data_IF_422534153102
#
_entry.id   IF_422534153102
#
_cell.length_a   1.000
_cell.length_b   1.000
_cell.length_c   1.000
_cell.angle_alpha   90.00
_cell.angle_beta   90.00
_cell.angle_gamma   90.00
#
_symmetry.space_group_name_H-M   'P 1'
#
loop_
_entity.id
_entity.type
_entity.pdbx_description
1 polymer ?
#
# COMPACT_ATOMS: atom_id res chain seq x y z
N UNK A 1 -22.54 26.60 19.44
CA UNK A 1 -22.67 25.44 18.24
C UNK A 1 -21.03 24.30 19.00
N UNK A 2 -21.42 23.01 18.79
CA UNK A 2 -20.16 22.71 19.12
C UNK A 2 -19.21 22.33 17.95
N UNK A 3 -18.07 22.33 18.84
CA UNK A 3 -16.78 22.70 17.63
C UNK A 3 -16.29 20.79 17.75
N UNK A 4 -16.17 20.57 16.42
CA UNK A 4 -15.45 19.17 16.57
C UNK A 4 -13.83 19.00 15.67
N UNK A 5 -13.17 18.03 15.78
CA UNK A 5 -11.84 18.27 15.23
C UNK A 5 -12.15 16.87 14.58
N UNK A 6 -11.78 16.74 13.16
CA UNK A 6 -11.37 15.81 12.48
C UNK A 6 -9.54 15.68 11.96
N UNK A 7 -9.80 14.84 12.82
CA UNK A 7 -8.16 14.68 12.25
C UNK A 7 -7.55 13.55 11.26
N UNK A 8 -7.26 14.15 10.38
CA UNK A 8 -6.58 13.56 8.67
C UNK A 8 -5.17 12.77 9.38
N UNK A 9 -5.52 11.47 8.74
CA UNK A 9 -4.13 10.77 8.35
C UNK A 9 -4.09 10.35 6.83
N UNK A 10 -4.19 9.25 6.80
CA UNK A 10 -4.49 7.94 5.19
C UNK A 10 -5.76 7.79 5.23
N UNK A 11 -6.47 8.85 5.18
CA UNK A 11 -7.50 9.08 4.35
C UNK A 11 -8.37 10.55 3.91
N UNK A 12 -7.41 10.85 3.02
CA UNK A 12 -7.29 12.85 2.47
C UNK A 12 -8.50 12.51 1.69
N UNK A 13 -9.85 12.59 1.61
CA UNK A 13 -11.14 12.71 0.98
C UNK A 13 -12.36 13.03 2.09
N UNK A 14 -13.27 13.37 1.17
CA UNK A 14 -14.41 14.44 1.76
C UNK A 14 -15.44 13.08 2.06
N UNK A 15 -15.93 12.38 0.12
CA UNK A 15 -17.08 11.82 0.69
C UNK A 15 -16.10 10.20 0.79
N UNK A 16 -17.27 9.33 1.72
CA UNK A 16 -16.81 8.38 2.00
C UNK A 16 -15.93 7.82 3.02
N UNK A 17 -15.75 9.33 4.31
CA UNK A 17 -15.17 9.31 4.91
C UNK A 17 -16.21 9.29 6.55
N UNK A 18 -16.07 8.03 7.18
CA UNK A 18 -17.12 8.11 8.49
C UNK A 18 -16.84 9.27 9.17
N UNK A 19 -15.67 9.51 9.72
CA UNK A 19 -15.45 10.44 10.80
C UNK A 19 -15.26 11.22 10.48
N UNK A 20 -15.03 12.18 9.11
CA UNK A 20 -15.43 13.60 8.65
C UNK A 20 -17.11 13.13 8.62
N UNK A 21 -18.02 12.67 8.07
CA UNK A 21 -18.96 12.34 8.43
C UNK A 21 -20.12 12.82 9.90
N UNK A 22 -19.42 12.02 10.33
CA UNK A 22 -19.92 11.68 11.88
C UNK A 22 -19.68 13.28 12.77
N UNK A 23 -18.66 13.63 12.19
CA UNK A 23 -18.04 15.03 13.05
C UNK A 23 -18.81 16.23 12.05
N UNK A 24 -18.92 16.26 11.30
CA UNK A 24 -20.21 17.35 10.47
C UNK A 24 -21.60 17.09 10.53
N UNK A 25 -22.38 15.98 11.13
CA UNK A 25 -23.53 15.74 11.86
C UNK A 25 -23.85 16.19 12.72
N UNK A 26 -22.32 16.40 13.81
CA UNK A 26 -23.12 16.30 15.11
C UNK A 26 -22.52 17.90 15.59
N UNK A 27 -21.94 18.83 14.81
CA UNK A 27 -21.07 20.11 14.87
C UNK A 27 -20.05 20.57 13.67
N UNK A 28 -19.67 21.58 14.12
CA UNK A 28 -18.86 22.48 12.89
C UNK A 28 -17.40 22.15 13.31
N UNK A 29 -17.18 22.02 12.15
CA UNK A 29 -15.40 21.07 12.05
C UNK A 29 -14.28 21.92 11.58
N UNK A 30 -13.42 21.51 12.00
CA UNK A 30 -11.94 21.78 11.90
C UNK A 30 -10.98 20.61 11.74
N UNK A 31 -10.62 20.46 10.06
CA UNK A 31 -10.07 19.74 9.84
C UNK A 31 -8.65 20.05 10.75
N UNK A 32 -7.91 18.79 10.97
CA UNK A 32 -6.15 19.49 10.84
C UNK A 32 -5.38 17.43 10.36
N UNK A 33 -4.17 18.27 10.09
CA UNK A 33 -3.46 17.16 9.70
C UNK A 33 -2.26 17.65 10.20
N UNK A 34 -1.43 16.50 10.30
CA UNK A 34 -0.27 16.58 11.24
C UNK A 34 0.92 15.57 10.88
N UNK A 35 1.32 16.86 9.71
CA UNK A 35 2.89 16.42 9.44
C UNK A 35 4.58 16.00 10.20
N UNK A 36 4.39 14.67 9.71
CA UNK A 36 5.44 14.01 11.07
C UNK A 36 7.10 13.26 10.35
N UNK A 37 7.38 14.56 9.40
CA UNK A 37 8.95 13.89 8.76
C UNK A 37 9.85 12.61 9.84
N UNK A 38 9.76 12.91 10.71
CA UNK A 38 11.39 12.13 11.24
C UNK A 38 10.14 10.51 11.06
N UNK A 39 9.04 10.40 11.78
CA UNK A 39 9.01 9.10 11.67
C UNK A 39 8.29 8.66 10.32
N UNK A 40 7.95 9.39 9.43
CA UNK A 40 7.67 9.62 7.97
C UNK A 40 9.71 8.10 7.32
N UNK A 41 10.35 8.96 8.10
CA UNK A 41 12.17 8.66 7.30
C UNK A 41 12.05 7.28 8.84
N UNK A 42 11.70 7.22 9.85
CA UNK A 42 11.71 5.22 10.09
C UNK A 42 10.95 5.02 10.16
N UNK A 43 9.86 5.18 9.36
CA UNK A 43 8.80 4.09 8.47
C UNK A 43 9.46 4.35 6.86
N UNK A 44 10.53 4.53 6.52
CA UNK A 44 11.01 4.47 5.63
C UNK A 44 9.83 4.68 4.22
N UNK A 45 9.36 5.64 4.14
CA UNK A 45 7.83 6.70 3.58
C UNK A 45 9.14 6.93 2.09
N UNK A 46 8.46 6.54 1.24
CA UNK A 46 9.15 6.85 -0.11
C UNK A 46 8.94 8.43 -0.34
N UNK A 47 9.87 9.15 -0.48
CA UNK A 47 9.46 10.26 -1.39
C UNK A 47 8.67 11.06 -2.21
N UNK A 48 8.14 9.81 -3.23
CA UNK A 48 7.18 10.36 -4.31
C UNK A 48 5.85 10.12 -3.51
N UNK A 49 5.82 8.90 -2.57
CA UNK A 49 4.81 9.32 -1.20
C UNK A 49 4.50 10.65 -0.84
N UNK A 50 5.63 10.85 -0.37
CA UNK A 50 5.08 12.40 0.79
C UNK A 50 4.72 13.22 -0.52
N UNK A 51 5.74 13.46 -1.50
CA UNK A 51 5.25 14.34 -2.93
C UNK A 51 4.01 14.20 -3.19
N UNK A 52 3.52 13.38 -3.14
CA UNK A 52 1.94 12.76 -3.47
C UNK A 52 0.95 13.11 -2.06
N UNK A 53 1.29 13.15 -0.98
CA UNK A 53 0.71 13.36 0.21
C UNK A 53 0.20 15.10 0.43
N UNK A 54 1.09 15.94 0.13
CA UNK A 54 1.66 17.23 -0.11
C UNK A 54 0.58 17.89 -0.90
N UNK A 55 0.43 17.07 -2.56
CA UNK A 55 -0.30 17.62 -3.34
C UNK A 55 -1.76 16.87 -3.14
N UNK A 56 -2.16 15.78 -2.36
CA UNK A 56 -3.33 15.47 -2.10
C UNK A 56 -3.76 16.41 -0.96
N UNK A 57 -2.94 16.64 0.11
CA UNK A 57 -3.61 17.56 0.98
C UNK A 57 -3.96 18.84 0.54
N UNK A 58 -3.64 19.77 -0.81
CA UNK A 58 -3.67 20.61 -1.16
C UNK A 58 -5.16 20.66 -2.15
N UNK A 59 -5.59 19.58 -2.47
CA UNK A 59 -6.93 19.46 -3.26
C UNK A 59 -8.09 19.22 -1.80
N UNK A 60 -7.45 18.34 -1.02
CA UNK A 60 -8.34 18.57 0.09
C UNK A 60 -8.49 19.42 0.84
N UNK A 61 -7.89 20.44 0.76
CA UNK A 61 -8.04 22.00 1.75
C UNK A 61 -8.72 22.63 0.24
N UNK A 62 -9.17 22.66 -0.32
CA UNK A 62 -10.01 23.26 -1.54
C UNK A 62 -11.28 22.61 -1.39
N UNK A 63 -11.60 21.25 -1.24
CA UNK A 63 -12.31 20.67 -0.99
C UNK A 63 -13.25 21.05 -0.01
N UNK A 64 -12.72 20.59 1.28
CA UNK A 64 -12.94 21.12 2.35
C UNK A 64 -13.23 22.53 2.90
N UNK A 65 -12.69 23.62 2.22
CA UNK A 65 -13.21 25.10 1.87
C UNK A 65 -14.22 25.28 1.31
N UNK A 66 -14.86 24.28 -0.24
CA UNK A 66 -15.62 24.47 -0.87
C UNK A 66 -17.10 23.65 0.85
N UNK A 67 -16.92 23.39 1.57
CA UNK A 67 -17.79 23.00 2.20
C UNK A 67 -17.93 23.81 3.71
N UNK A 68 -17.02 24.76 3.27
CA UNK A 68 -16.98 25.87 5.22
C UNK A 68 -15.65 24.99 6.08
N UNK A 69 -15.35 23.81 5.76
CA UNK A 69 -14.62 22.99 6.80
C UNK A 69 -13.18 23.81 6.45
N UNK A 70 -12.39 24.72 7.54
CA UNK A 70 -10.96 24.79 7.40
C UNK A 70 -10.11 23.75 7.69
N UNK A 71 -8.69 23.43 7.15
CA UNK A 71 -8.00 22.42 7.14
C UNK A 71 -6.77 23.19 8.03
N UNK A 72 -6.53 22.51 8.53
CA UNK A 72 -5.16 23.36 9.50
C UNK A 72 -3.76 22.11 8.66
N UNK A 73 -2.62 22.32 8.36
CA UNK A 73 -1.78 21.78 8.67
C UNK A 73 -0.87 21.96 9.52
N UNK A 74 -0.26 21.29 10.49
CA UNK A 74 0.94 21.52 11.36
C UNK A 74 1.92 20.29 11.34
N UNK A 75 3.28 20.81 11.61
CA UNK A 75 4.50 19.49 11.80
C UNK A 75 4.68 19.07 12.87
N UNK A 76 4.85 18.05 13.70
CA UNK A 76 5.28 17.32 14.81
C UNK A 76 6.87 16.33 14.32
N UNK A 77 7.60 16.31 15.25
CA UNK A 77 9.04 16.01 14.93
C UNK A 77 8.44 14.23 14.69
N UNK A 78 7.55 13.54 15.61
CA UNK A 78 7.58 12.18 15.74
C UNK A 78 6.01 12.02 16.47
N UNK A 79 5.66 10.77 16.27
CA UNK A 79 4.11 9.91 17.09
C UNK A 79 4.11 10.56 18.61
N UNK A 80 5.54 10.60 18.71
CA UNK A 80 4.97 11.03 20.69
C UNK A 80 4.91 11.95 20.80
N UNK A 81 5.11 13.13 19.98
CA UNK A 81 4.49 14.97 20.39
C UNK A 81 3.06 14.76 20.10
N UNK A 82 2.66 13.77 19.21
CA UNK A 82 1.28 14.14 18.93
C UNK A 82 -0.04 14.21 19.87
N UNK A 83 0.45 13.23 20.94
CA UNK A 83 -0.80 13.42 22.16
C UNK A 83 -1.01 14.80 22.55
N UNK A 84 0.37 15.62 22.86
CA UNK A 84 0.40 16.75 23.48
C UNK A 84 -0.29 17.85 22.63
N UNK A 85 -0.05 17.63 21.26
CA UNK A 85 -0.16 18.88 20.41
C UNK A 85 -1.69 18.71 19.68
N UNK A 86 -2.32 17.64 19.64
CA UNK A 86 -3.89 17.22 19.47
C UNK A 86 -4.67 17.83 21.07
N UNK A 87 -4.45 18.01 22.09
CA UNK A 87 -4.94 18.39 23.25
C UNK A 87 -4.77 20.07 23.37
N UNK A 88 -3.66 20.72 23.03
CA UNK A 88 -3.38 21.80 23.06
C UNK A 88 -4.02 22.41 21.63
N UNK A 89 -3.95 21.61 20.69
CA UNK A 89 -5.06 22.00 19.28
C UNK A 89 -6.18 21.84 19.93
N UNK A 90 -6.82 21.25 20.61
CA UNK A 90 -8.45 21.07 20.50
C UNK A 90 -8.79 22.28 21.92
N UNK A 91 -7.86 22.69 23.04
CA UNK A 91 -7.90 23.55 24.12
C UNK A 91 -8.02 24.79 22.84
N UNK A 92 -7.10 25.66 22.56
CA UNK A 92 -6.48 26.67 21.59
C UNK A 92 -7.87 27.16 20.71
N UNK A 93 -9.05 26.19 20.25
CA UNK A 93 -9.85 25.82 19.11
C UNK A 93 -11.32 25.34 20.01
N UNK A 94 -11.13 25.81 21.17
CA UNK A 94 -12.24 25.33 21.84
C UNK A 94 -13.25 24.00 21.18
N UNK A 95 -12.10 22.98 21.19
CA UNK A 95 -12.64 21.30 20.13
C UNK A 95 -13.53 20.86 21.42
N UNK A 96 -14.83 20.30 21.31
CA UNK A 96 -15.31 19.74 22.22
C UNK A 96 -15.62 17.91 21.83
N UNK A 97 -15.49 17.87 21.11
CA UNK A 97 -15.18 16.33 20.21
C UNK A 97 -13.94 15.93 19.33
N UNK A 98 -13.27 15.09 19.43
CA UNK A 98 -12.45 14.69 18.19
C UNK A 98 -13.06 13.37 17.54
N UNK A 99 -12.28 13.65 16.60
CA UNK A 99 -13.09 12.10 15.39
C UNK A 99 -11.80 12.03 14.53
N UNK A 100 -11.47 10.70 14.27
CA UNK A 100 -11.06 10.19 13.53
C UNK A 100 -10.79 8.77 12.97
N UNK A 101 -10.49 8.43 11.78
CA UNK A 101 -10.08 6.73 11.05
C UNK A 101 -9.07 6.18 11.80
N UNK A 102 -9.52 4.85 11.87
CA UNK A 102 -8.22 4.34 12.74
C UNK A 102 -7.33 3.85 11.88
N UNK A 103 -6.02 3.54 12.31
CA UNK A 103 -4.78 2.88 11.49
C UNK A 103 -4.62 1.64 12.12
N UNK A 104 -3.68 0.74 12.04
CA UNK A 104 -3.42 -0.54 12.03
C UNK A 104 -2.36 -1.03 12.77
N UNK A 105 -1.12 -0.34 12.18
CA UNK A 105 -0.24 -1.20 12.23
C UNK A 105 0.18 -0.28 13.49
N UNK A 106 0.99 -0.91 14.71
CA UNK A 106 1.80 -1.38 15.84
C UNK A 106 1.86 0.43 16.27
N UNK A 107 2.73 1.48 15.87
CA UNK A 107 3.26 2.33 15.58
C UNK A 107 1.89 3.35 15.69
N UNK A 108 0.90 3.53 14.83
CA UNK A 108 -0.57 3.87 14.46
C UNK A 108 -1.39 3.74 15.64
N UNK A 109 -1.60 2.49 16.29
CA UNK A 109 -2.41 2.23 17.59
C UNK A 109 -1.97 2.81 18.61
N UNK A 110 -0.69 2.54 18.62
CA UNK A 110 -0.27 3.46 20.03
C UNK A 110 -0.01 4.63 20.35
N UNK A 111 0.38 5.61 19.08
CA UNK A 111 -0.41 7.04 18.84
C UNK A 111 -1.69 7.22 19.46
N UNK A 112 -2.48 6.51 18.54
CA UNK A 112 -3.77 6.97 18.48
C UNK A 112 -4.56 6.77 20.24
N UNK A 113 -4.08 5.68 20.75
CA UNK A 113 -4.00 5.38 22.22
C UNK A 113 -3.28 6.24 23.04
N UNK A 114 -2.83 6.71 22.78
CA UNK A 114 -1.73 7.63 23.53
C UNK A 114 -2.55 9.11 23.69
N UNK A 115 -2.77 9.32 22.25
CA UNK A 115 -3.98 10.89 22.15
C UNK A 115 -5.42 10.15 22.81
N UNK A 116 -6.57 9.56 22.68
CA UNK A 116 -6.85 9.10 23.30
C UNK A 116 -7.12 9.37 25.10
N UNK A 117 -6.14 8.83 25.00
CA UNK A 117 -5.95 8.52 27.24
C UNK A 117 -5.65 9.77 27.13
N UNK A 118 -4.78 10.68 26.82
CA UNK A 118 -4.66 11.72 27.14
C UNK A 118 -5.75 12.90 27.07
N UNK A 119 -6.89 12.87 26.20
CA UNK A 119 -7.99 13.63 25.81
C UNK A 119 -9.16 12.83 26.90
N UNK A 120 -8.62 11.51 27.31
CA UNK A 120 -9.65 11.35 28.52
C UNK A 120 -9.75 12.21 29.72
N UNK A 121 -8.43 12.80 29.87
CA UNK A 121 -8.20 13.29 31.24
C UNK A 121 -8.82 15.24 31.13
N UNK A 122 -9.31 15.05 29.78
CA UNK A 122 -10.03 16.79 29.65
C UNK A 122 -11.57 16.36 29.40
N UNK A 123 -12.14 17.17 29.30
CA UNK A 123 -13.72 16.94 29.20
C UNK A 123 -13.74 17.01 27.32
N UNK A 124 -13.24 16.39 26.73
CA UNK A 124 -12.92 16.27 25.46
C UNK A 124 -13.65 14.78 24.79
N UNK A 125 -14.26 14.81 24.39
CA UNK A 125 -14.88 13.43 23.55
C UNK A 125 -13.74 12.95 22.45
N UNK A 126 -14.15 11.38 22.27
CA UNK A 126 -13.08 10.70 20.88
C UNK A 126 -14.19 10.01 20.46
N UNK A 127 -14.49 9.95 19.32
CA UNK A 127 -14.67 9.12 18.08
C UNK A 127 -14.06 8.24 17.65
N UNK A 128 -13.87 7.24 17.18
CA UNK A 128 -12.87 6.42 15.86
C UNK A 128 -13.52 5.34 15.42
N UNK A 129 -13.41 5.31 14.58
CA UNK A 129 -14.54 4.98 13.10
C UNK A 129 -13.15 3.45 11.90
N UNK A 130 -13.66 2.59 11.95
CA UNK A 130 -12.60 2.17 11.10
C UNK A 130 -13.26 2.55 9.51
N UNK A 131 -12.15 2.21 8.68
CA UNK A 131 -12.06 3.14 7.07
C UNK A 131 -11.11 2.43 6.47
N UNK A 132 -10.12 1.82 7.22
CA UNK A 132 -9.23 1.26 6.09
C UNK A 132 -9.15 0.02 5.28
N UNK A 133 -10.31 -1.07 5.79
CA UNK A 133 -10.74 -2.27 5.55
C UNK A 133 -12.28 -2.10 5.42
N UNK A 134 -12.93 -2.67 4.07
CA UNK A 134 -14.15 -2.99 4.05
C UNK A 134 -15.36 -3.59 5.24
N UNK A 135 -14.41 -4.89 5.46
CA UNK A 135 -15.31 -5.39 6.58
C UNK A 135 -14.01 -5.33 7.76
N UNK A 136 -14.63 -4.70 8.90
CA UNK A 136 -13.49 -4.25 10.23
C UNK A 136 -13.30 -5.20 11.04
N UNK A 137 -11.91 -4.77 11.22
CA UNK A 137 -11.04 -5.95 11.91
C UNK A 137 -11.64 -6.12 13.40
N UNK A 138 -12.05 -7.47 13.58
CA UNK A 138 -12.73 -7.99 14.83
C UNK A 138 -14.21 -7.92 14.09
N UNK A 139 -14.92 -8.05 13.35
CA UNK A 139 -16.35 -8.07 12.82
C UNK A 139 -15.97 -9.41 12.20
N UNK A 140 -14.78 -9.82 11.40
CA UNK A 140 -14.54 -10.93 10.83
C UNK A 140 -13.51 -12.01 11.66
N UNK A 141 -14.05 -12.93 12.58
CA UNK A 141 -13.59 -14.11 13.06
C UNK A 141 -14.02 -15.31 13.04
N UNK A 142 -13.07 -16.02 13.52
CA UNK A 142 -13.60 -17.36 13.32
C UNK A 142 -14.84 -17.61 14.59
N UNK A 143 -15.76 -18.82 14.93
CA UNK A 143 -16.44 -19.16 15.43
C UNK A 143 -15.64 -19.41 17.29
N UNK A 144 -14.50 -19.39 17.22
CA UNK A 144 -13.51 -19.76 18.40
C UNK A 144 -13.28 -18.12 19.03
N UNK A 145 -13.69 -17.31 18.04
CA UNK A 145 -13.35 -16.01 18.28
C UNK A 145 -11.70 -15.31 17.91
N UNK A 146 -10.80 -16.89 17.17
CA UNK A 146 -9.67 -15.90 16.45
C UNK A 146 -9.67 -15.69 15.36
N UNK A 147 -8.48 -14.93 14.91
CA UNK A 147 -8.68 -14.51 13.40
C UNK A 147 -8.22 -15.37 12.73
N UNK A 148 -8.43 -15.22 11.23
CA UNK A 148 -8.11 -16.11 10.32
C UNK A 148 -6.63 -16.13 9.89
N UNK A 149 -6.41 -17.17 9.57
CA UNK A 149 -4.67 -17.12 8.78
C UNK A 149 -4.17 -17.78 8.14
N UNK A 150 -5.73 -17.95 6.80
CA UNK A 150 -5.47 -18.30 5.69
C UNK A 150 -6.50 -18.07 4.65
N UNK A 151 -5.91 -17.02 3.70
CA UNK A 151 -6.99 -16.44 2.49
C UNK A 151 -8.44 -16.76 2.66
N UNK A 152 -8.30 -18.44 2.03
CA UNK A 152 -9.68 -19.10 1.46
C UNK A 152 -10.49 -18.55 2.03
N UNK A 153 -10.37 -19.59 3.75
CA UNK A 153 -11.78 -19.14 5.12
C UNK A 153 -11.75 -18.13 4.79
N UNK A 154 -10.67 -17.03 4.86
CA UNK A 154 -11.24 -15.33 4.72
C UNK A 154 -12.24 -15.18 4.32
N UNK A 155 -11.92 -15.20 2.90
CA UNK A 155 -12.69 -14.56 1.88
C UNK A 155 -13.89 -15.42 1.85
N UNK A 156 -14.36 -16.65 2.25
CA UNK A 156 -15.37 -17.13 2.49
C UNK A 156 -16.30 -16.31 3.44
N UNK A 157 -15.76 -16.26 4.40
CA UNK A 157 -17.01 -15.87 5.17
C UNK A 157 -16.53 -13.98 4.82
N UNK A 158 -15.78 -13.67 4.44
CA UNK A 158 -16.13 -12.62 4.14
C UNK A 158 -17.00 -12.04 3.25
N UNK A 159 -17.21 -12.84 1.95
CA UNK A 159 -18.62 -12.89 0.68
C UNK A 159 -19.47 -13.03 1.64
N UNK A 160 -19.66 -14.02 2.59
CA UNK A 160 -20.91 -14.18 3.08
C UNK A 160 -21.60 -12.97 4.09
N UNK A 161 -20.69 -11.90 4.78
CA UNK A 161 -20.84 -11.01 5.35
C UNK A 161 -21.38 -9.67 4.56
N UNK A 162 -20.81 -9.91 3.51
CA UNK A 162 -21.44 -8.77 2.13
C UNK A 162 -22.85 -9.66 1.40
N UNK A 163 -22.99 -10.28 1.73
CA UNK A 163 -24.24 -10.90 1.37
C UNK A 163 -25.46 -10.77 2.32
N UNK A 164 -24.99 -10.56 3.76
CA UNK A 164 -26.08 -10.15 4.77
C UNK A 164 -25.96 -8.87 4.99
N UNK A 165 -25.33 -8.01 4.20
CA UNK A 165 -25.24 -6.84 4.04
C UNK A 165 -24.46 -5.96 3.70
N UNK A 166 -24.52 -4.61 2.93
CA UNK A 166 -23.45 -4.02 2.34
C UNK A 166 -23.00 -2.79 2.99
N UNK A 167 -21.11 -2.40 2.96
CA UNK A 167 -21.31 -1.65 4.14
C UNK A 167 -21.53 -0.12 3.77
N UNK A 168 -22.18 0.56 4.77
CA UNK A 168 -22.36 1.97 4.34
C UNK A 168 -21.18 2.83 3.57
N UNK A 169 -21.84 3.31 2.72
CA UNK A 169 -21.11 4.32 2.16
C UNK A 169 -21.36 5.94 2.58
N UNK A 170 -20.36 6.83 3.34
CA UNK A 170 -20.96 7.99 3.42
C UNK A 170 -21.15 9.12 2.74
N UNK A 171 -22.13 10.07 2.20
CA UNK A 171 -22.24 11.58 1.46
C UNK A 171 -21.12 12.16 2.06
N UNK A 172 -20.42 13.07 1.42
CA UNK A 172 -19.56 14.34 2.09
C UNK A 172 -20.50 15.25 3.25
N UNK A 173 -20.07 15.46 4.14
CA UNK A 173 -20.67 16.32 4.72
C UNK A 173 -21.25 17.41 4.33
N UNK A 174 -22.75 17.89 5.09
CA UNK A 174 -23.30 19.06 4.70
C UNK A 174 -22.29 20.40 4.75
N UNK A 175 -22.39 21.31 4.04
CA UNK A 175 -21.41 23.29 4.03
C UNK A 175 -22.10 23.40 5.53
N UNK A 176 -20.92 23.79 6.34
CA UNK A 176 -21.60 24.62 7.36
C UNK A 176 -21.27 26.34 7.08
N UNK A 177 -22.36 26.55 7.22
CA UNK A 177 -23.41 27.56 7.53
C UNK A 177 -22.40 29.17 7.97
N UNK A 178 -21.34 28.65 8.48
CA UNK A 178 -20.42 29.98 8.91
C UNK A 178 -19.05 28.89 9.01
N UNK A 179 -18.44 29.58 8.15
CA UNK A 179 -17.24 29.48 8.03
C UNK A 179 -16.37 29.60 9.13
N UNK A 180 -15.66 28.54 9.96
CA UNK A 180 -14.78 29.33 10.61
C UNK A 180 -13.90 29.99 10.38
N UNK A 181 -13.59 31.53 10.64
CA UNK A 181 -12.21 32.11 10.75
C UNK A 181 -11.22 31.58 11.53
N UNK A 182 -10.27 30.52 10.96
CA UNK A 182 -9.03 29.95 11.40
C UNK A 182 -7.80 30.19 10.54
N UNK A 183 -6.56 30.52 10.91
CA UNK A 183 -5.89 30.86 10.63
C UNK A 183 -5.62 29.70 9.67
N UNK A 184 -5.15 29.37 8.26
CA UNK A 184 -4.53 28.64 7.46
C UNK A 184 -2.71 28.93 7.07
N UNK A 185 -2.45 27.65 7.45
CA UNK A 185 -0.90 28.08 7.15
C UNK A 185 -0.74 27.21 6.02
N UNK A 186 0.22 27.65 4.99
CA UNK A 186 0.39 27.19 3.75
C UNK A 186 1.20 25.62 3.69
N UNK A 187 0.56 24.57 3.06
CA UNK A 187 0.64 23.41 2.93
C UNK A 187 2.38 23.68 2.42
N UNK A 188 3.43 22.89 3.08
CA UNK A 188 4.94 23.12 2.08
C UNK A 188 4.53 22.10 0.82
N UNK A 189 5.34 22.90 -0.27
CA UNK A 189 5.39 22.05 -1.35
C UNK A 189 6.29 20.88 -1.38
N UNK A 190 7.51 20.76 -0.53
CA UNK A 190 8.10 19.70 -0.14
C UNK A 190 8.73 20.14 1.55
N UNK A 191 9.04 18.44 1.79
CA UNK A 191 9.47 18.31 3.13
C UNK A 191 11.06 18.03 3.29
N UNK A 192 11.97 18.73 3.57
CA UNK A 192 13.08 18.40 3.39
C UNK A 192 13.79 16.82 3.73
N UNK A 193 15.03 15.84 2.94
CA UNK A 193 15.13 14.77 2.90
C UNK A 193 14.21 14.01 2.30
N UNK A 194 13.20 14.59 1.40
CA UNK A 194 12.02 13.94 0.64
C UNK A 194 11.88 14.55 -0.74
N UNK A 195 12.92 14.44 -1.54
CA UNK A 195 12.92 15.07 -2.90
C UNK A 195 12.94 14.15 -3.44
N UNK A 196 11.39 14.09 -4.59
CA UNK A 196 10.75 13.35 -5.31
C UNK A 196 11.42 13.32 -7.24
N UNK A 197 12.01 12.41 -7.90
CA UNK A 197 12.50 12.56 -9.02
C UNK A 197 10.85 12.43 -10.02
N UNK A 198 9.80 11.44 -9.23
CA UNK A 198 8.79 10.72 -10.31
C UNK A 198 8.07 11.75 -10.72
N UNK A 199 7.73 11.66 -12.03
CA UNK A 199 6.47 12.73 -12.79
C UNK A 199 5.64 12.68 -12.05
N UNK A 200 4.95 13.95 -11.25
CA UNK A 200 3.75 14.37 -10.70
C UNK A 200 2.50 14.06 -12.04
N UNK A 201 2.51 13.65 -13.20
CA UNK A 201 1.74 13.47 -14.47
C UNK A 201 1.25 12.39 -14.07
N UNK A 202 2.10 11.46 -13.86
CA UNK A 202 1.69 10.01 -13.94
C UNK A 202 0.62 9.44 -12.58
N UNK A 203 0.83 10.65 -11.62
CA UNK A 203 -0.05 10.57 -9.97
C UNK A 203 -0.95 11.98 -9.87
N UNK A 204 -2.09 12.08 -10.88
CA UNK A 204 -2.54 13.71 -10.33
C UNK A 204 -3.41 12.65 -8.84
N UNK A 205 -3.43 14.00 -8.35
CA UNK A 205 -3.87 13.90 -6.94
C UNK A 205 -4.80 14.48 -6.65
N UNK A 206 -5.62 13.71 -5.78
CA UNK A 206 -7.15 14.11 -5.09
C UNK A 206 -8.00 12.70 -5.01
N UNK A 207 -8.98 13.08 -4.57
CA UNK A 207 -10.40 12.46 -4.66
C UNK A 207 -10.79 12.42 -6.05
N UNK A 208 -11.18 13.14 -6.63
CA UNK A 208 -11.55 13.60 -7.66
C UNK A 208 -10.99 12.85 -9.13
N UNK A 209 -9.34 12.70 -9.08
CA UNK A 209 -8.71 11.78 -9.66
C UNK A 209 -8.74 10.49 -9.30
N UNK A 210 -8.90 10.22 -8.73
CA UNK A 210 -8.80 8.59 -8.06
C UNK A 210 -10.09 8.15 -8.82
N UNK A 211 -11.67 8.62 -8.25
CA UNK A 211 -12.75 8.35 -8.76
C UNK A 211 -12.76 8.20 -10.31
N UNK A 212 -12.12 9.42 -11.01
CA UNK A 212 -12.25 9.24 -12.49
C UNK A 212 -11.42 8.02 -12.60
N UNK A 213 -10.24 7.16 -12.28
CA UNK A 213 -9.55 6.38 -12.25
C UNK A 213 -9.95 5.14 -11.94
N UNK A 214 -10.95 5.02 -10.94
CA UNK A 214 -11.60 3.66 -10.86
C UNK A 214 -12.91 3.91 -11.78
N UNK A 215 -13.36 5.23 -12.21
CA UNK A 215 -14.55 4.45 -12.98
C UNK A 215 -14.04 4.39 -14.44
N UNK A 216 -12.88 5.27 -15.07
CA UNK A 216 -12.56 4.84 -16.38
C UNK A 216 -11.90 2.82 -16.49
N UNK A 217 -11.79 2.75 -15.25
CA UNK A 217 -10.99 1.48 -14.77
C UNK A 217 -12.20 0.22 -14.85
N UNK A 218 -13.60 0.76 -14.15
CA UNK A 218 -15.04 -0.30 -14.48
C UNK A 218 -15.35 0.20 -15.59
N UNK A 219 -15.24 1.32 -16.72
CA UNK A 219 -15.79 1.10 -17.75
C UNK A 219 -14.92 0.29 -18.83
N UNK A 220 -13.94 0.25 -18.87
CA UNK A 220 -12.95 -0.58 -19.56
C UNK A 220 -12.40 -1.81 -19.28
N UNK A 221 -11.74 -1.83 -18.50
CA UNK A 221 -11.04 -2.81 -18.09
C UNK A 221 -11.18 -3.86 -17.29
N UNK A 222 -12.41 -3.50 -16.22
CA UNK A 222 -13.00 -4.34 -15.29
C UNK A 222 -13.40 -6.15 -15.59
N UNK A 223 -14.38 -5.53 -16.71
CA UNK A 223 -14.72 -7.39 -17.62
C UNK A 223 -13.57 -8.20 -17.88
N UNK A 224 -12.81 -7.76 -18.30
CA UNK A 224 -11.42 -8.31 -18.84
C UNK A 224 -9.59 -8.65 -17.60
N UNK A 225 -10.46 -7.87 -16.35
CA UNK A 225 -9.43 -8.20 -15.55
C UNK A 225 -8.94 -9.37 -15.11
N UNK A 226 -9.42 -10.41 -15.23
CA UNK A 226 -9.09 -11.92 -15.21
C UNK A 226 -8.00 -12.28 -15.97
N UNK A 227 -7.88 -11.76 -16.87
CA UNK A 227 -7.26 -12.26 -18.14
C UNK A 227 -6.16 -11.06 -18.26
N UNK A 228 -5.95 -10.03 -18.13
CA UNK A 228 -5.23 -9.27 -18.34
C UNK A 228 -4.35 -8.93 -17.08
N UNK A 229 -4.75 -8.57 -15.52
CA UNK A 229 -4.59 -9.03 -14.44
C UNK A 229 -3.02 -9.08 -14.42
N UNK A 230 -2.44 -9.94 -14.99
CA UNK A 230 -1.18 -11.08 -14.80
C UNK A 230 -0.10 -10.13 -15.76
N UNK A 231 -0.39 -9.58 -16.93
CA UNK A 231 0.52 -9.32 -18.19
C UNK A 231 0.78 -7.51 -18.01
N UNK A 232 1.91 -7.58 -17.46
CA UNK A 232 2.28 -6.64 -17.44
C UNK A 232 2.82 -5.32 -18.46
N UNK A 233 2.95 -5.72 -19.47
CA UNK A 233 2.75 -5.23 -21.09
C UNK A 233 0.95 -4.37 -21.31
N UNK A 234 0.15 -5.14 -20.42
CA UNK A 234 -1.15 -4.60 -20.89
C UNK A 234 -1.48 -3.70 -20.07
N UNK A 235 -2.33 -2.58 -20.48
CA UNK A 235 -2.95 -1.38 -18.93
C UNK A 235 -4.46 -2.44 -18.87
N UNK A 236 -4.40 -3.55 -18.01
CA UNK A 236 -5.36 -4.23 -17.29
C UNK A 236 -5.66 -3.94 -16.05
N UNK A 237 -4.34 -3.84 -15.35
CA UNK A 237 -4.99 -3.33 -13.64
C UNK A 237 -5.46 -1.56 -13.69
N UNK A 238 -6.20 -1.98 -12.51
CA UNK A 238 -6.90 -0.43 -12.30
C UNK A 238 -5.47 0.93 -11.78
N UNK A 239 -4.74 0.36 -11.29
CA UNK A 239 -3.47 1.33 -10.53
C UNK A 239 -4.13 2.63 -9.54
N UNK A 240 -4.85 2.12 -8.82
CA UNK A 240 -5.80 2.91 -7.08
C UNK A 240 -5.04 2.61 -5.94
N UNK A 241 -4.01 1.70 -6.54
CA UNK A 241 -3.09 1.64 -4.96
C UNK A 241 -2.66 2.92 -4.65
N UNK A 242 -1.96 3.98 -5.14
CA UNK A 242 -1.51 5.13 -4.82
C UNK A 242 -2.65 5.89 -3.65
N UNK A 243 -3.70 5.73 -4.42
CA UNK A 243 -5.28 6.75 -3.58
C UNK A 243 -5.45 5.96 -2.72
N UNK A 244 -5.93 4.42 -2.49
CA UNK A 244 -6.18 3.94 -1.48
C UNK A 244 -5.12 3.80 -0.57
N UNK A 245 -3.76 3.88 -0.90
CA UNK A 245 -2.76 4.24 -0.01
C UNK A 245 -2.74 5.27 1.04
N UNK A 246 -3.03 6.60 0.40
CA UNK A 246 -3.52 7.79 0.92
C UNK A 246 -4.54 8.07 1.33
N UNK A 247 -5.48 7.28 1.49
CA UNK A 247 -6.97 7.56 1.44
C UNK A 247 -7.39 8.62 0.68
N UNK A 248 -7.15 8.86 -0.37
CA UNK A 248 -8.06 9.90 -1.54
C UNK A 248 -9.46 9.05 -2.08
N UNK A 249 -8.96 7.64 -1.75
CA UNK A 249 -9.75 6.69 -2.26
C UNK A 249 -10.21 5.82 -1.43
N UNK A 250 -11.58 5.00 -1.13
CA UNK A 250 -12.03 4.39 0.00
C UNK A 250 -11.93 2.94 -0.57
N UNK A 251 -11.65 1.71 0.02
CA UNK A 251 -12.22 0.58 -0.44
C UNK A 251 -13.15 -0.13 -0.84
N UNK A 252 -14.46 0.79 -0.11
CA UNK A 252 -16.09 0.47 0.27
C UNK A 252 -16.23 1.16 -1.20
N UNK A 253 -15.72 2.50 -1.49
CA UNK A 253 -15.83 3.05 -3.06
C UNK A 253 -15.78 1.83 -4.36
N UNK A 254 -14.56 1.71 -4.07
CA UNK A 254 -14.39 0.75 -5.21
C UNK A 254 -14.82 -0.59 -5.25
N UNK A 255 -15.49 -1.02 -4.07
CA UNK A 255 -16.29 -2.29 -4.13
C UNK A 255 -17.54 -1.84 -4.90
N UNK A 256 -18.45 -0.86 -3.99
CA UNK A 256 -19.59 -0.50 -4.11
C UNK A 256 -19.52 -0.51 -6.34
N UNK A 257 -18.89 0.45 -7.02
CA UNK A 257 -18.27 0.77 -8.33
C UNK A 257 -17.79 -0.80 -8.74
N UNK A 258 -17.65 -1.70 -8.42
CA UNK A 258 -17.43 -3.17 -8.87
C UNK A 258 -19.21 -3.86 -8.96
N UNK A 259 -19.97 -3.91 -7.79
CA UNK A 259 -20.82 -4.19 -7.59
C UNK A 259 -21.71 -3.56 -8.43
N UNK A 260 -21.68 -2.77 -8.91
CA UNK A 260 -22.40 -1.75 -10.09
C UNK A 260 -22.00 -2.14 -11.74
N UNK A 261 -20.89 -2.89 -11.53
CA UNK A 261 -20.92 -3.20 -13.28
C UNK A 261 -21.65 -4.95 -13.23
N UNK A 262 -21.53 -4.99 -15.01
CA UNK A 262 -22.19 -6.55 -14.93
C UNK A 262 -21.30 -7.69 -14.06
N UNK A 263 -22.16 -8.57 -13.67
CA UNK A 263 -21.73 -9.56 -13.30
C UNK A 263 -20.57 -10.45 -13.92
N UNK A 264 -19.59 -10.89 -13.84
CA UNK A 264 -18.66 -11.64 -14.01
C UNK A 264 -16.97 -12.16 -13.67
N UNK A 265 -16.17 -12.92 -14.50
CA UNK A 265 -15.17 -13.39 -13.37
C UNK A 265 -14.05 -12.24 -12.97
N UNK A 266 -13.54 -10.96 -14.37
CA UNK A 266 -13.28 -9.80 -14.52
C UNK A 266 -13.69 -9.15 -12.63
N UNK A 267 -14.91 -9.06 -12.24
CA UNK A 267 -15.36 -8.17 -11.15
C UNK A 267 -14.85 -9.36 -10.05
N UNK A 268 -15.66 -10.60 -10.26
CA UNK A 268 -14.78 -11.26 -9.31
C UNK A 268 -13.81 -11.46 -8.51
N UNK A 269 -13.08 -11.71 -9.55
CA UNK A 269 -11.59 -11.16 -9.53
C UNK A 269 -11.03 -10.21 -9.17
N UNK A 270 -11.41 -8.81 -9.40
CA UNK A 270 -10.95 -8.01 -8.55
C UNK A 270 -11.53 -7.65 -7.46
N UNK A 271 -12.95 -7.78 -6.79
CA UNK A 271 -13.31 -8.12 -5.39
C UNK A 271 -12.41 -8.80 -4.58
N UNK A 272 -11.69 -10.21 -5.30
CA UNK A 272 -11.03 -10.81 -4.85
C UNK A 272 -9.92 -10.05 -4.13
N UNK A 273 -9.04 -9.53 -4.97
CA UNK A 273 -7.97 -8.24 -4.79
C UNK A 273 -8.53 -7.38 -3.46
N UNK A 274 -9.67 -6.39 -3.62
CA UNK A 274 -10.04 -6.11 -2.27
C UNK A 274 -10.47 -6.79 -1.15
N UNK A 275 -10.97 -8.13 -1.39
CA UNK A 275 -10.33 -9.30 -0.13
C UNK A 275 -9.04 -9.18 0.57
N UNK A 276 -8.00 -9.50 -0.46
CA UNK A 276 -6.50 -9.74 -0.27
C UNK A 276 -6.23 -8.24 0.63
N UNK A 277 -6.47 -7.21 0.60
CA UNK A 277 -6.12 -5.38 0.75
C UNK A 277 -6.55 -5.90 2.36
N UNK A 278 -7.77 -6.48 2.22
CA UNK A 278 -8.45 -6.85 3.95
C UNK A 278 -7.90 -7.39 4.66
N UNK A 279 -7.82 -8.79 3.80
CA UNK A 279 -6.93 -10.06 4.29
C UNK A 279 -5.47 -9.47 5.66
N UNK A 280 -4.76 -8.43 5.36
CA UNK A 280 -3.30 -8.41 4.98
C UNK A 280 -3.88 -6.59 6.29
N UNK A 281 -4.88 -6.08 6.29
CA UNK A 281 -5.19 -5.11 7.14
C UNK A 281 -5.47 -5.55 8.69
N UNK A 282 -6.36 -6.79 8.30
CA UNK A 282 -6.87 -7.64 9.43
C UNK A 282 -5.64 -8.79 10.35
N UNK A 283 -4.37 -8.66 9.41
CA UNK A 283 -3.75 -9.77 9.80
C UNK A 283 -2.39 -8.51 10.71
N UNK A 284 -2.41 -7.06 10.08
CA UNK A 284 -1.81 -6.55 10.82
C UNK A 284 -2.44 -5.95 12.31
N UNK A 285 -3.77 -5.96 12.23
CA UNK A 285 -4.54 -5.45 13.46
C UNK A 285 -4.35 -6.76 14.82
N UNK A 286 -4.36 -8.08 14.12
CA UNK A 286 -4.45 -9.50 14.87
C UNK A 286 -3.27 -10.09 15.17
N UNK A 287 -2.23 -9.87 14.63
CA UNK A 287 -0.89 -10.04 14.87
C UNK A 287 0.27 -8.93 14.55
N UNK A 288 0.30 -8.01 15.56
CA UNK A 288 1.25 -6.88 16.14
C UNK A 288 2.78 -7.05 15.85
N UNK A 289 3.25 -8.37 16.01
CA UNK A 289 4.07 -9.08 15.97
C UNK A 289 5.01 -8.64 14.47
N UNK A 290 3.96 -8.89 13.23
CA UNK A 290 4.85 -8.40 12.08
C UNK A 290 5.07 -6.90 11.73
N UNK A 291 4.21 -6.05 12.39
CA UNK A 291 5.08 -4.38 12.59
C UNK A 291 6.27 -4.43 13.45
N UNK A 292 6.50 -5.32 14.01
CA UNK A 292 8.21 -5.01 14.51
C UNK A 292 9.13 -5.96 13.79
N UNK A 293 9.07 -5.82 12.46
CA UNK A 293 9.73 -6.95 11.06
C UNK A 293 10.16 -7.98 11.77
N UNK A 294 9.45 -8.56 12.09
CA UNK A 294 9.20 -10.21 12.69
C UNK A 294 8.53 -10.78 11.76
N UNK A 295 9.02 -11.99 11.11
CA UNK A 295 8.28 -13.38 10.70
C UNK A 295 6.54 -13.66 10.88
N UNK A 296 5.88 -13.75 10.48
CA UNK A 296 4.60 -14.26 10.67
C UNK A 296 4.26 -15.79 11.49
N UNK A 297 5.34 -16.23 10.67
CA UNK A 297 6.29 -17.90 11.26
C UNK A 297 7.31 -17.53 11.81
N UNK A 298 7.21 -17.92 13.28
CA UNK A 298 8.17 -17.33 13.81
C UNK A 298 9.27 -18.30 13.35
N UNK A 299 9.63 -19.57 13.04
CA UNK A 299 10.19 -20.76 13.01
C UNK A 299 11.58 -20.08 11.98
N UNK A 300 11.26 -19.43 11.01
CA UNK A 300 11.72 -18.31 10.37
C UNK A 300 12.33 -17.36 10.34
N UNK A 301 12.46 -17.33 11.43
CA UNK A 301 13.51 -15.84 11.98
C UNK A 301 14.69 -16.60 11.85
N UNK A 302 15.18 -17.68 11.55
CA UNK A 302 16.45 -18.35 11.94
C UNK A 302 16.88 -19.19 10.50
N UNK A 303 15.78 -18.61 9.32
CA UNK A 303 16.35 -18.91 8.02
C UNK A 303 17.91 -17.96 7.81
N UNK A 304 18.35 -18.52 7.00
CA UNK A 304 20.33 -17.87 7.14
C UNK A 304 20.21 -17.66 5.61
N UNK A 305 19.78 -16.25 6.63
CA UNK A 305 19.95 -15.46 5.03
C UNK A 305 21.37 -14.88 4.64
N UNK A 306 21.61 -14.63 3.45
CA UNK A 306 22.89 -14.05 3.40
C UNK A 306 22.34 -12.22 3.05
N UNK A 307 23.82 -11.61 3.27
CA UNK A 307 23.80 -10.46 3.93
C UNK A 307 25.06 -9.62 2.76
N UNK A 308 24.45 -10.22 1.06
CA UNK A 308 25.42 -9.90 0.12
C UNK A 308 24.82 -8.46 -0.13
N UNK A 309 25.72 -7.46 0.12
CA UNK A 309 25.14 -6.18 -0.50
C UNK A 309 25.65 -6.03 -2.20
N UNK A 310 26.67 -6.29 -2.64
CA UNK A 310 26.77 -6.06 -4.02
C UNK A 310 25.44 -7.12 -4.59
N UNK A 311 25.26 -8.50 -4.21
CA UNK A 311 23.95 -8.86 -5.42
C UNK A 311 22.77 -8.09 -4.83
N UNK A 312 22.40 -7.65 -3.21
CA UNK A 312 21.45 -6.77 -3.38
C UNK A 312 21.67 -5.15 -4.17
N UNK A 313 22.42 -4.75 -4.54
CA UNK A 313 22.60 -2.90 -5.18
C UNK A 313 21.73 -3.44 -6.71
N UNK A 314 22.31 -4.49 -7.28
CA UNK A 314 22.45 -4.87 -8.21
C UNK A 314 21.16 -5.02 -8.59
N UNK A 315 20.59 -5.65 -7.76
CA UNK A 315 19.01 -5.89 -7.82
C UNK A 315 18.35 -4.65 -7.75
N UNK A 316 18.52 -3.55 -6.73
CA UNK A 316 18.10 -2.42 -6.61
C UNK A 316 17.89 -1.48 -7.81
N UNK A 317 19.26 -1.57 -8.29
CA UNK A 317 19.71 -1.15 -9.76
C UNK A 317 18.88 -1.72 -11.08
N UNK A 318 17.95 -2.52 -11.22
CA UNK A 318 17.79 -3.28 -12.09
C UNK A 318 18.79 -3.86 -12.73
N UNK A 319 20.21 -4.66 -12.84
CA UNK A 319 21.16 -4.68 -13.24
C UNK A 319 21.71 -6.42 -12.96
N UNK A 320 20.62 -7.05 -12.83
CA UNK A 320 20.86 -8.45 -12.06
C UNK A 320 21.43 -9.60 -13.03
N UNK A 321 20.79 -8.81 -14.49
CA UNK A 321 21.02 -9.49 -15.53
C UNK A 321 19.77 -10.88 -16.08
N UNK A 322 18.69 -10.53 -15.10
CA UNK A 322 17.32 -11.57 -15.48
C UNK A 322 16.41 -10.16 -15.65
N UNK A 323 15.60 -10.58 -17.03
CA UNK A 323 15.21 -8.92 -18.06
C UNK A 323 14.07 -8.86 -17.37
N UNK A 324 13.21 -9.75 -16.39
CA UNK A 324 12.09 -9.47 -16.22
C UNK A 324 11.56 -8.79 -14.46
N UNK A 325 13.41 -9.24 -13.76
CA UNK A 325 13.43 -9.06 -12.61
C UNK A 325 13.87 -7.17 -12.68
N UNK A 326 15.36 -6.78 -13.57
CA UNK A 326 15.71 -6.04 -13.99
C UNK A 326 14.48 -4.44 -14.42
N UNK A 327 13.75 -5.23 -15.29
CA UNK A 327 12.41 -4.64 -15.90
C UNK A 327 11.98 -4.02 -14.76
N UNK A 328 11.28 -4.34 -13.54
CA UNK A 328 10.30 -4.46 -12.76
C UNK A 328 11.41 -3.30 -12.06
N UNK A 329 12.20 -3.33 -11.04
CA UNK A 329 13.29 -2.60 -10.61
C UNK A 329 13.33 -1.54 -11.04
N UNK A 330 13.48 -0.86 -12.88
CA UNK A 330 13.39 0.03 -13.28
C UNK A 330 12.37 0.51 -13.68
N UNK A 331 11.76 -0.44 -13.35
CA UNK A 331 9.74 0.42 -13.07
C UNK A 331 9.54 1.28 -12.40
N UNK A 332 9.82 0.56 -10.87
CA UNK A 332 9.71 1.05 -9.86
C UNK A 332 10.84 2.46 -9.65
N UNK A 333 12.11 2.47 -10.21
CA UNK A 333 12.32 3.83 -10.05
C UNK A 333 12.17 4.72 -10.97
N UNK A 334 11.42 4.64 -12.10
CA UNK A 334 11.17 5.75 -13.39
C UNK A 334 9.81 5.76 -12.60
N UNK A 335 8.74 5.07 -11.82
CA UNK A 335 7.17 5.56 -11.95
C UNK A 335 6.79 5.52 -10.61
N UNK A 336 7.77 4.95 -9.49
CA UNK A 336 7.06 5.15 -7.74
C UNK A 336 6.52 3.96 -7.93
N UNK A 337 6.34 3.03 -8.84
CA UNK A 337 5.28 1.79 -8.89
C UNK A 337 5.51 0.48 -9.69
N UNK A 338 4.82 -0.52 -9.16
CA UNK A 338 5.19 -1.72 -10.10
C UNK A 338 4.18 -2.55 -10.29
N UNK A 339 4.01 -3.06 -11.57
CA UNK A 339 3.19 -3.84 -11.43
C UNK A 339 3.00 -5.00 -10.45
N UNK A 340 1.87 -5.93 -9.67
CA UNK A 340 1.43 -6.88 -8.81
C UNK A 340 2.67 -8.33 -9.04
N UNK A 341 1.93 -8.44 -10.59
CA UNK A 341 2.85 -9.78 -10.60
C UNK A 341 4.38 -9.64 -11.07
N UNK A 342 4.93 -8.55 -11.14
CA UNK A 342 6.61 -8.66 -11.23
C UNK A 342 6.84 -7.98 -9.77
N UNK A 343 6.09 -7.88 -8.90
CA UNK A 343 6.45 -7.54 -7.71
C UNK A 343 6.53 -8.92 -6.79
N UNK A 344 6.12 -9.76 -6.92
CA UNK A 344 5.81 -11.33 -6.62
C UNK A 344 6.87 -11.89 -7.28
N UNK A 345 7.66 -11.40 -9.01
CA UNK A 345 9.03 -12.29 -9.03
C UNK A 345 10.11 -11.60 -8.70
N UNK A 346 10.15 -10.15 -8.59
CA UNK A 346 11.18 -9.32 -8.10
C UNK A 346 11.60 -10.02 -6.61
N UNK A 347 10.24 -9.71 -5.36
CA UNK A 347 10.20 -10.02 -4.37
C UNK A 347 10.76 -11.77 -4.12
N UNK A 348 9.78 -12.85 -4.85
CA UNK A 348 10.86 -14.00 -4.97
C UNK A 348 12.46 -14.27 -5.43
N UNK A 349 12.71 -13.41 -6.23
CA UNK A 349 14.17 -13.40 -6.69
C UNK A 349 15.20 -13.06 -5.56
N UNK A 350 14.77 -11.91 -4.66
CA UNK A 350 15.56 -11.55 -3.71
C UNK A 350 15.26 -12.36 -2.73
N UNK A 351 14.75 -12.82 -2.52
CA UNK A 351 14.20 -13.61 -0.99
C UNK A 351 14.67 -15.30 -1.68
N UNK A 352 14.55 -15.60 -2.56
CA UNK A 352 15.16 -17.12 -2.62
C UNK A 352 16.51 -17.51 -3.77
N UNK A 353 16.10 -16.98 -4.80
CA UNK A 353 17.18 -17.03 -5.77
C UNK A 353 18.43 -16.42 -4.95
N UNK A 354 18.56 -15.08 -4.68
CA UNK A 354 19.57 -14.48 -3.73
C UNK A 354 19.78 -14.90 -2.68
N UNK A 355 19.00 -15.49 -2.15
CA UNK A 355 18.72 -15.50 -0.30
C UNK A 355 19.08 -14.49 0.38
N UNK A 356 18.84 -13.44 0.24
CA UNK A 356 18.98 -12.04 0.99
C UNK A 356 17.56 -12.24 1.24
N UNK A 357 17.81 -11.23 3.13
CA UNK A 357 17.12 -11.43 3.99
C UNK A 357 16.14 -10.02 3.46
N UNK A 358 14.82 -10.89 3.54
CA UNK A 358 13.47 -10.39 2.49
C UNK A 358 13.14 -9.05 3.55
N UNK A 359 13.27 -8.49 4.58
CA UNK A 359 13.39 -7.40 4.84
C UNK A 359 14.23 -5.94 4.88
N UNK A 360 15.10 -6.29 3.89
CA UNK A 360 15.95 -5.45 2.88
C UNK A 360 14.96 -5.20 1.85
N UNK A 361 14.46 -6.18 1.01
CA UNK A 361 13.57 -5.74 -0.26
C UNK A 361 12.40 -5.12 0.43
N UNK A 362 11.80 -5.36 1.25
CA UNK A 362 10.83 -4.90 2.35
C UNK A 362 10.73 -3.16 2.42
N UNK A 363 11.91 -3.06 3.16
CA UNK A 363 12.35 -1.95 3.39
C UNK A 363 12.82 -1.04 2.01
N UNK A 364 13.28 -1.49 0.95
CA UNK A 364 13.50 -0.65 -0.57
C UNK A 364 12.50 -0.34 -0.87
N UNK A 365 11.38 -1.23 -0.88
CA UNK A 365 10.11 -0.67 -1.66
C UNK A 365 9.36 0.18 -0.58
N UNK A 366 9.39 0.20 0.60
CA UNK A 366 8.56 1.31 1.42
C UNK A 366 9.63 2.53 1.08
N UNK A 367 10.86 2.48 0.65
CA UNK A 367 11.67 4.10 0.28
C UNK A 367 11.36 4.37 -1.10
N UNK A 368 10.69 3.43 -2.15
CA UNK A 368 10.56 3.59 -3.19
C UNK A 368 9.00 3.71 -3.62
N UNK A 369 7.89 2.91 -2.87
CA UNK A 369 6.93 2.96 -3.38
C UNK A 369 5.90 4.04 -3.46
N UNK A 370 5.58 5.00 -4.37
CA UNK A 370 4.32 5.53 -3.93
C UNK A 370 2.83 5.00 -3.43
N UNK A 371 2.50 3.82 -3.39
CA UNK A 371 1.84 3.38 -2.73
C UNK A 371 1.99 1.97 -1.57
N UNK A 372 3.38 2.33 -0.79
CA UNK A 372 3.62 1.52 0.39
C UNK A 372 2.55 1.63 1.43
N UNK A 373 1.90 1.05 1.15
CA UNK A 373 1.27 0.32 2.15
C UNK A 373 1.89 -0.32 3.32
N UNK A 374 1.75 -0.26 4.05
CA UNK A 374 2.57 -1.20 5.40
C UNK A 374 1.91 -2.72 5.10
N UNK A 375 0.73 -3.31 5.66
CA UNK A 375 0.17 -4.30 5.26
C UNK A 375 0.42 -5.14 4.30
N UNK A 376 -0.23 -4.55 2.97
CA UNK A 376 0.27 -5.04 1.78
C UNK A 376 1.82 -5.17 1.14
N UNK A 377 2.43 -4.67 1.63
CA UNK A 377 4.23 -4.46 1.34
C UNK A 377 4.57 -5.81 2.27
N UNK A 378 4.24 -5.93 3.52
CA UNK A 378 4.90 -6.78 4.75
C UNK A 378 4.49 -8.20 3.93
N UNK A 379 3.34 -8.01 4.30
CA UNK A 379 1.84 -9.27 3.36
C UNK A 379 2.81 -9.81 2.35
N UNK A 380 2.69 -8.89 1.09
CA UNK A 380 3.13 -9.55 0.16
C UNK A 380 4.77 -10.12 -0.23
N UNK A 381 6.14 -9.11 0.96
CA UNK A 381 6.94 -9.59 0.93
C UNK A 381 7.11 -11.25 1.78
N UNK A 382 6.58 -11.29 2.40
CA UNK A 382 6.78 -12.37 3.83
C UNK A 382 6.07 -13.49 2.90
N UNK A 383 4.83 -13.37 1.88
CA UNK A 383 4.21 -14.31 1.18
C UNK A 383 5.36 -15.15 0.41
N UNK A 384 5.65 -13.86 -0.53
CA UNK A 384 7.32 -14.23 -1.53
C UNK A 384 8.19 -15.11 -0.98
N UNK A 385 8.73 -14.68 0.36
CA UNK A 385 9.83 -15.22 1.41
C UNK A 385 9.01 -16.39 1.86
N UNK A 386 8.21 -17.22 2.20
CA UNK A 386 7.54 -18.03 2.65
C UNK A 386 7.61 -17.78 4.39
N UNK A 387 7.77 -16.81 4.51
CA UNK A 387 8.02 -16.78 5.99
C UNK A 387 6.19 -15.77 6.62
N UNK A 388 5.25 -15.76 5.56
CA UNK A 388 4.05 -15.25 6.24
C UNK A 388 2.79 -16.35 6.11
N UNK A 389 1.64 -15.29 6.90
CA UNK A 389 0.45 -16.04 7.18
C UNK A 389 0.23 -16.29 5.36
N UNK A 390 -0.48 -17.22 5.33
CA UNK A 390 -0.32 -18.20 4.07
C UNK A 390 0.00 -18.08 3.17
N UNK A 391 1.64 -18.39 3.13
CA UNK A 391 2.78 -18.14 2.71
C UNK A 391 2.59 -18.93 1.52
N UNK A 392 3.41 -19.15 0.07
CA UNK A 392 3.94 -19.83 -0.66
C UNK A 392 4.68 -20.47 -0.34
N UNK A 393 4.13 -21.76 0.03
CA UNK A 393 4.95 -22.96 -0.15
C UNK A 393 7.02 -22.66 -0.21
N UNK A 394 7.50 -23.41 0.88
CA UNK A 394 9.31 -22.67 0.44
C UNK A 394 9.69 -23.17 -0.72
N UNK A 395 9.31 -25.00 -1.15
CA UNK A 395 10.11 -25.43 -2.40
C UNK A 395 9.19 -24.55 -3.58
N UNK A 396 8.19 -23.76 -3.80
CA UNK A 396 7.66 -23.06 -5.01
C UNK A 396 8.63 -21.76 -5.31
N UNK A 397 9.51 -22.12 -5.92
CA UNK A 397 10.76 -21.31 -6.51
C UNK A 397 10.29 -20.64 -7.63
N UNK A 398 10.04 -19.23 -8.08
CA UNK A 398 9.68 -18.85 -9.22
C UNK A 398 11.06 -19.01 -9.96
N UNK A 399 11.28 -19.68 -11.65
CA UNK A 399 11.71 -19.51 -12.97
C UNK A 399 11.65 -17.83 -13.29
N UNK A 400 12.47 -17.15 -13.26
CA UNK A 400 11.79 -15.79 -13.05
C UNK A 400 12.07 -15.21 -14.63
N UNK A 401 13.00 -16.49 -15.39
CA UNK A 401 12.87 -16.25 -17.18
C UNK A 401 11.34 -16.91 -17.94
N UNK A 402 11.15 -18.46 -16.75
CA UNK A 402 9.79 -18.61 -17.13
C UNK A 402 8.61 -18.21 -17.07
N UNK A 403 8.79 -16.92 -15.82
CA UNK A 403 7.89 -16.15 -15.23
C UNK A 403 8.03 -14.83 -16.61
N UNK A 404 8.92 -14.95 -17.32
CA UNK A 404 8.99 -13.80 -18.03
C UNK A 404 8.50 -14.24 -19.71
N UNK A 405 8.59 -14.93 -19.89
CA UNK A 405 8.26 -15.85 -20.99
C UNK A 405 6.73 -16.28 -20.92
N UNK A 406 5.60 -15.88 -19.71
CA UNK A 406 4.81 -16.70 -19.86
C UNK A 406 3.95 -15.27 -19.24
N UNK A 407 4.31 -14.51 -18.97
CA UNK A 407 3.46 -12.84 -18.37
C UNK A 407 3.75 -11.93 -19.27
N UNK A 408 5.03 -11.93 -20.31
CA UNK A 408 5.39 -11.23 -21.32
C UNK A 408 6.01 -11.76 -22.37
N UNK A 409 5.24 -12.55 -22.55
CA UNK A 409 5.62 -13.33 -23.71
C UNK A 409 6.37 -12.79 -25.35
N UNK A 410 5.99 -11.51 -25.57
CA UNK A 410 6.82 -10.65 -26.54
C UNK A 410 7.97 -10.02 -26.31
N UNK A 411 8.01 -9.98 -24.49
CA UNK A 411 9.14 -8.95 -24.22
C UNK A 411 9.26 -7.35 -24.30
N UNK A 412 8.24 -7.02 -24.69
CA UNK A 412 7.10 -5.77 -24.99
C UNK A 412 7.39 -5.05 -23.40
N UNK A 413 7.24 -5.38 -22.00
CA UNK A 413 7.45 -4.74 -21.07
C UNK A 413 8.72 -4.76 -20.47
N UNK A 414 9.84 -5.72 -20.68
CA UNK A 414 10.86 -5.60 -20.77
C UNK A 414 11.47 -4.99 -21.19
N UNK A 415 11.54 -4.62 -23.16
CA UNK A 415 11.84 -3.37 -23.79
C UNK A 415 11.29 -2.62 -23.57
N UNK A 416 10.38 -2.33 -22.95
CA UNK A 416 10.05 -0.61 -22.42
C UNK A 416 10.80 -0.41 -21.18
N UNK A 417 11.56 -0.90 -20.63
CA UNK A 417 12.13 -0.40 -19.24
C UNK A 417 13.76 -0.52 -19.63
N UNK A 418 13.54 -1.76 -20.05
CA UNK A 418 15.65 -2.06 -20.75
C UNK A 418 15.93 -1.89 -21.88
N UNK A 419 16.18 -0.42 -22.63
CA UNK A 419 16.43 0.31 -23.68
C UNK A 419 17.07 -0.90 -24.61
N UNK A 420 18.25 -1.44 -23.70
CA UNK A 420 19.30 -2.30 -24.17
C UNK A 420 19.30 -3.61 -25.43
N UNK A 421 17.89 -4.09 -24.22
CA UNK A 421 17.14 -5.17 -24.76
C UNK A 421 16.16 -5.15 -25.90
N UNK A 422 15.87 -3.44 -26.22
CA UNK A 422 15.30 -3.18 -27.53
C UNK A 422 15.08 -4.09 -28.82
N UNK A 423 16.12 -4.62 -29.31
CA UNK A 423 16.45 -4.74 -30.82
C UNK A 423 16.19 -6.47 -30.78
N UNK A 424 16.29 -7.12 -29.53
CA UNK A 424 16.44 -8.83 -29.13
C UNK A 424 14.67 -9.26 -29.55
N UNK A 425 14.69 -10.17 -29.96
CA UNK A 425 13.38 -11.10 -30.02
C UNK A 425 12.84 -11.40 -28.60
N UNK A 426 11.75 -11.97 -28.67
CA UNK A 426 11.17 -12.76 -27.15
C UNK A 426 11.98 -13.88 -26.94
N UNK A 427 12.99 -14.74 -28.11
CA UNK A 427 13.49 -16.15 -27.59
C UNK A 427 14.72 -15.49 -27.04
N UNK A 428 15.03 -14.36 -27.24
CA UNK A 428 16.83 -13.71 -26.90
C UNK A 428 16.88 -13.38 -26.17
N UNK A 429 15.55 -12.64 -25.49
CA UNK A 429 15.15 -12.10 -24.27
C UNK A 429 14.65 -12.72 -22.91
N UNK A 430 14.33 -14.27 -23.56
CA UNK A 430 13.29 -14.86 -21.94
C UNK A 430 14.29 -16.29 -22.31
N UNK A 431 15.07 -16.45 -23.18
CA UNK A 431 16.44 -17.85 -22.91
C UNK A 431 17.69 -17.50 -22.33
N UNK A 432 18.22 -17.95 -21.09
CA UNK A 432 19.44 -17.35 -21.19
C UNK A 432 20.67 -17.68 -21.85
N UNK A 433 20.74 -19.23 -22.26
CA UNK A 433 21.77 -18.83 -23.46
C UNK A 433 21.62 -18.11 -24.39
N UNK A 434 20.69 -17.49 -25.17
CA UNK A 434 20.62 -16.47 -26.29
C UNK A 434 20.85 -15.00 -25.87
N UNK A 435 20.65 -14.83 -24.40
CA UNK A 435 20.79 -13.77 -24.06
C UNK A 435 22.24 -13.57 -23.74
N UNK A 436 23.09 -14.71 -23.41
CA UNK A 436 24.14 -14.60 -23.03
C UNK A 436 25.22 -14.25 -24.29
N UNK A 437 24.94 -15.07 -25.70
CA UNK A 437 24.82 -15.11 -26.66
C UNK A 437 24.99 -13.37 -27.63
N UNK A 438 23.96 -13.20 -27.56
CA UNK A 438 23.90 -11.76 -27.99
C UNK A 438 24.56 -10.40 -27.38
N UNK A 439 24.60 -10.49 -26.20
CA UNK A 439 25.31 -9.86 -25.55
C UNK A 439 24.86 -8.17 -25.78
N UNK A 440 24.00 -7.81 -25.49
CA UNK A 440 23.70 -6.23 -25.77
C UNK A 440 24.53 -5.34 -25.05
N UNK A 441 25.11 -4.21 -26.08
CA UNK A 441 25.70 -3.57 -25.39
C UNK A 441 25.15 -2.95 -23.83
N UNK A 442 26.08 -3.11 -22.63
CA UNK A 442 25.86 -2.54 -21.39
C UNK A 442 24.51 -3.09 -20.58
N UNK A 443 24.19 -4.02 -21.33
CA UNK A 443 23.24 -5.18 -20.09
C UNK A 443 24.03 -6.26 -19.48
N UNK A 444 23.93 -6.29 -18.12
CA UNK A 444 24.60 -7.03 -17.52
C UNK A 444 24.78 -8.87 -17.52
N UNK A 445 25.43 -9.43 -17.52
CA UNK A 445 25.24 -11.04 -17.26
C UNK A 445 24.88 -11.02 -15.96
N UNK A 446 23.82 -12.60 -15.47
CA UNK A 446 23.58 -12.88 -14.67
C UNK A 446 24.15 -13.37 -13.46
N UNK A 447 23.47 -12.71 -12.48
CA UNK A 447 24.33 -12.64 -10.97
C UNK A 447 24.02 -13.71 -10.47
N UNK A 448 23.15 -14.71 -10.84
CA UNK A 448 23.54 -15.98 -10.07
C UNK A 448 22.86 -17.26 -10.93
N UNK A 449 23.44 -18.25 -10.86
CA UNK A 449 22.69 -19.55 -11.41
C UNK A 449 21.60 -20.25 -11.11
N UNK A 450 20.20 -20.07 -11.71
CA UNK A 450 19.27 -20.27 -11.24
C UNK A 450 18.68 -21.92 -10.66
N UNK A 451 19.61 -22.52 -11.12
CA UNK A 451 19.51 -23.94 -10.54
C UNK A 451 20.41 -24.37 -8.99
N UNK A 452 21.10 -23.79 -9.57
CA UNK A 452 22.16 -23.89 -7.76
C UNK A 452 21.39 -23.37 -6.97
N UNK A 453 20.43 -21.74 -7.31
CA UNK A 453 20.09 -20.94 -6.28
C UNK A 453 19.01 -21.57 -5.73
N UNK A 454 17.98 -21.91 -6.18
CA UNK A 454 17.27 -23.28 -5.84
C UNK A 454 17.68 -24.24 -5.18
N UNK A 455 18.57 -24.70 -5.08
CA UNK A 455 19.24 -26.12 -4.18
C UNK A 455 19.78 -25.18 -2.98
N UNK A 456 19.81 -24.21 -3.06
CA UNK A 456 20.49 -23.59 -1.83
C UNK A 456 19.58 -23.14 -0.80
N UNK A 457 18.22 -22.80 -1.61
CA UNK A 457 17.15 -21.93 -1.00
C UNK A 457 16.48 -23.07 -0.20
N UNK A 458 16.36 -24.41 -1.03
CA UNK A 458 15.51 -25.67 -0.52
C UNK A 458 16.47 -26.22 0.88
N UNK A 459 18.06 -25.79 0.56
CA UNK A 459 18.59 -26.50 1.78
C UNK A 459 18.41 -25.90 3.01
N UNK A 460 18.20 -24.32 2.57
CA UNK A 460 18.42 -23.05 4.00
C UNK A 460 17.26 -23.46 4.50
N UNK A 461 16.12 -23.75 4.03
CA UNK A 461 14.86 -23.89 4.52
C UNK A 461 14.32 -25.34 5.12
N UNK A 462 14.65 -26.27 4.41
CA UNK A 462 15.22 -27.53 5.10
C UNK A 462 15.81 -27.81 6.43
N UNK A 463 16.65 -26.65 6.94
CA UNK A 463 17.09 -26.39 8.03
C UNK A 463 16.31 -26.18 9.22
N UNK A 464 15.74 -25.43 8.86
CA UNK A 464 14.66 -24.91 9.71
C UNK A 464 13.44 -26.76 10.21
N UNK A 465 13.55 -26.92 11.32
CA UNK A 465 12.64 -28.17 12.25
C UNK A 465 11.28 -27.38 12.13
N UNK A 466 10.55 -28.02 11.04
CA UNK A 466 9.07 -27.95 11.15
C UNK A 466 8.58 -28.98 11.72
#
# INVERSE_FOLDING_TARGET
MQRNLMWFRNDLRVRDNPALWHAGDSGVVIGLYVLTPEQWRRHQMAACRVDFILRTLEVLRADLNGLGIPLIVIEAMSFSAIPEIIVEFCHSHGISKAFWNREYPLDEVRRDDAVEKLLGRTAIDVSSYHDRAIVAPGALVKDDGSAYKVFTPFKKTWLRLLDEGLPDVFPAPRRQAMPLAVGQLDIPRSIPGFTSSIDQALWPAGESEARQRLKSFADSALNSYQKNRDLPAVSGTSTLSPYLAVGALSPQQCLMEALMANPGEGVDTWIGELVWRDFYQHIVWHFPRVSKHKPFKSETDAVPWRYDQRDFLAWCEGKTGVPLVDAGMRQLAQTGWMHNRVRMVVAMFLSKNLLIDWRWGEGFFMENLIDGDFAANNGGWQWSASTGTDAVPYFRIFNPFTQGQRFDPNGDYIKHYISELSCLSAREIHEPKYLRQCKPGGYPDVIVNIADSRQRAMAAFKSLAF
#
